data_IF_563982470995
#
_entry.id   IF_563982470995
#
_cell.length_a   1.000
_cell.length_b   1.000
_cell.length_c   1.000
_cell.angle_alpha   90.00
_cell.angle_beta   90.00
_cell.angle_gamma   90.00
#
_symmetry.space_group_name_H-M   'P 1'
#
loop_
_entity.id
_entity.type
_entity.pdbx_description
1 polymer ?
#
# COMPACT_ATOMS: atom_id res chain seq x y z
N UNK A 1 -37.27 6.87 -6.37
CA UNK A 1 -36.46 7.04 -5.60
C UNK A 1 -35.58 6.18 -5.32
N UNK A 2 -34.40 6.75 -5.82
CA UNK A 2 -33.28 5.71 -6.13
C UNK A 2 -32.24 5.54 -4.81
N UNK A 3 -32.49 4.36 -4.64
CA UNK A 3 -31.54 3.91 -3.70
C UNK A 3 -30.01 4.20 -4.45
N UNK A 4 -29.14 5.09 -4.07
CA UNK A 4 -27.84 4.95 -3.78
C UNK A 4 -27.12 4.08 -2.84
N UNK A 5 -26.72 3.25 -3.69
CA UNK A 5 -25.53 2.25 -2.92
C UNK A 5 -24.17 2.80 -2.21
N UNK A 6 -24.73 2.58 -1.35
CA UNK A 6 -23.25 3.57 -0.21
C UNK A 6 -22.00 2.39 -0.97
N UNK A 7 -20.80 3.02 -1.74
CA UNK A 7 -19.98 2.50 -1.58
C UNK A 7 -18.86 2.33 0.02
N UNK A 8 -18.45 0.84 0.06
CA UNK A 8 -17.75 0.96 1.25
C UNK A 8 -16.83 1.93 1.50
N UNK A 9 -16.63 2.10 3.02
CA UNK A 9 -15.85 2.81 3.29
C UNK A 9 -14.40 2.78 2.84
N UNK A 10 -13.66 1.89 2.57
CA UNK A 10 -12.52 1.98 2.03
C UNK A 10 -12.04 2.15 0.62
N UNK A 11 -13.44 1.83 -0.31
CA UNK A 11 -13.58 2.44 -1.83
C UNK A 11 -13.54 4.08 -1.44
N UNK A 12 -14.34 4.78 -0.44
CA UNK A 12 -14.33 6.67 -0.83
C UNK A 12 -13.33 6.72 0.18
N UNK A 13 -12.37 6.31 0.66
CA UNK A 13 -10.96 6.27 1.27
C UNK A 13 -10.09 6.62 0.17
N UNK A 14 -10.38 5.55 -0.37
CA UNK A 14 -9.38 5.47 -1.62
C UNK A 14 -9.63 6.92 -2.62
N UNK A 15 -10.63 7.44 -3.02
CA UNK A 15 -11.16 7.99 -3.90
C UNK A 15 -10.93 9.56 -3.78
N UNK A 16 -10.12 9.73 -2.43
CA UNK A 16 -10.10 10.61 -1.62
C UNK A 16 -8.77 10.90 -2.24
N UNK A 17 -7.75 10.10 -1.46
CA UNK A 17 -6.01 10.29 -1.82
C UNK A 17 -5.99 10.87 -3.11
N UNK A 18 -6.44 10.61 -4.68
CA UNK A 18 -7.22 10.98 -5.57
C UNK A 18 -6.86 12.68 -5.83
N UNK A 19 -7.86 13.13 -5.12
CA UNK A 19 -8.24 14.24 -4.64
C UNK A 19 -7.12 15.54 -3.56
N UNK A 20 -6.58 14.79 -2.99
CA UNK A 20 -5.55 15.39 -2.11
C UNK A 20 -4.38 15.50 -2.44
N UNK A 21 -3.80 15.25 -3.50
CA UNK A 21 -2.63 15.51 -4.12
C UNK A 21 -2.29 16.51 -4.86
N UNK A 22 -3.31 17.55 -5.03
CA UNK A 22 -2.58 18.63 -5.61
C UNK A 22 -1.44 19.59 -4.86
N UNK A 23 -0.80 19.93 -5.08
CA UNK A 23 0.33 20.47 -4.87
C UNK A 23 0.40 21.98 -4.08
N UNK A 24 0.57 22.43 -2.88
CA UNK A 24 0.66 23.64 -2.47
C UNK A 24 0.37 24.84 -3.87
N UNK A 25 -0.58 26.04 -4.26
CA UNK A 25 0.20 26.91 -5.02
C UNK A 25 1.66 28.02 -4.19
N UNK A 26 2.26 27.97 -4.80
CA UNK A 26 3.58 28.87 -4.63
C UNK A 26 3.06 29.90 -4.78
N UNK A 27 2.85 30.78 -3.46
CA UNK A 27 3.02 32.13 -3.20
C UNK A 27 3.90 33.20 -4.03
N UNK A 28 3.66 33.65 -5.33
CA UNK A 28 4.70 34.05 -6.15
C UNK A 28 5.37 35.60 -5.56
N UNK A 29 6.32 35.69 -5.20
CA UNK A 29 6.91 36.46 -4.82
C UNK A 29 8.20 37.18 -6.01
N UNK A 30 8.14 38.28 -6.45
CA UNK A 30 8.33 38.58 -7.63
C UNK A 30 10.06 38.79 -7.46
N UNK A 31 11.42 38.87 -8.83
CA UNK A 31 12.50 39.18 -8.16
C UNK A 31 12.47 38.58 -9.84
N UNK A 32 12.54 39.78 -10.88
CA UNK A 32 13.19 39.73 -12.46
C UNK A 32 15.02 39.61 -12.32
N UNK A 33 15.31 38.70 -13.07
CA UNK A 33 16.82 37.88 -13.27
C UNK A 33 16.83 37.77 -14.93
N UNK A 34 17.24 37.97 -15.60
CA UNK A 34 18.07 37.28 -16.39
C UNK A 34 18.56 36.02 -17.47
N UNK A 35 18.14 35.87 -18.27
CA UNK A 35 18.04 34.71 -19.22
C UNK A 35 19.66 34.39 -19.33
N UNK A 36 19.73 33.63 -19.77
CA UNK A 36 21.12 32.81 -19.93
C UNK A 36 20.47 31.24 -20.09
N UNK A 37 21.32 31.44 -21.62
CA UNK A 37 21.78 29.81 -22.08
C UNK A 37 21.20 28.47 -21.91
N UNK A 38 20.51 27.88 -22.77
CA UNK A 38 20.29 26.70 -22.81
C UNK A 38 21.41 25.61 -22.83
N UNK A 39 21.89 24.83 -22.06
CA UNK A 39 22.97 23.79 -21.89
C UNK A 39 22.52 22.41 -22.31
N UNK A 40 23.03 22.08 -23.57
CA UNK A 40 22.68 20.59 -23.52
C UNK A 40 23.07 19.58 -23.24
N UNK A 41 21.76 18.52 -22.23
CA UNK A 41 22.63 17.50 -21.95
C UNK A 41 23.49 16.56 -23.36
N UNK A 42 24.39 16.11 -22.34
CA UNK A 42 25.20 15.20 -23.43
C UNK A 42 24.68 13.63 -23.43
N UNK A 43 24.80 13.40 -24.57
CA UNK A 43 24.60 11.95 -24.75
C UNK A 43 25.80 10.85 -24.31
N UNK A 44 25.68 10.21 -23.78
CA UNK A 44 26.25 9.14 -22.62
C UNK A 44 27.05 8.45 -23.76
N UNK A 45 27.70 7.77 -24.64
CA UNK A 45 28.84 6.88 -25.18
C UNK A 45 28.63 6.15 -24.17
N UNK A 46 28.45 4.55 -24.17
CA UNK A 46 28.79 3.59 -23.47
C UNK A 46 30.23 3.56 -23.64
N UNK A 47 31.16 3.78 -22.40
CA UNK A 47 32.84 3.26 -22.58
C UNK A 47 32.45 2.41 -21.14
N UNK A 48 32.50 0.66 -21.97
CA UNK A 48 32.87 -0.43 -20.48
C UNK A 48 33.88 0.15 -19.42
N UNK A 49 33.72 -0.11 -18.58
CA UNK A 49 34.85 -0.56 -17.72
C UNK A 49 33.77 -1.26 -16.44
N UNK A 50 34.53 -2.48 -16.47
CA UNK A 50 33.74 -3.91 -15.77
C UNK A 50 35.29 -3.62 -14.70
N UNK A 51 33.90 -2.77 -13.32
CA UNK A 51 34.32 -2.80 -11.92
C UNK A 51 33.91 -4.11 -11.42
N UNK A 52 34.88 -4.77 -11.16
CA UNK A 52 34.77 -6.08 -10.29
C UNK A 52 33.95 -5.38 -9.24
N UNK A 53 32.98 -5.83 -9.00
CA UNK A 53 31.91 -5.76 -7.43
C UNK A 53 32.32 -7.25 -6.88
N UNK A 54 33.13 -7.32 -5.87
CA UNK A 54 33.59 -8.05 -4.69
C UNK A 54 32.28 -8.96 -4.46
N UNK A 55 32.58 -10.31 -4.83
CA UNK A 55 31.94 -11.33 -5.18
C UNK A 55 31.69 -11.76 -3.90
N UNK A 56 30.39 -11.25 -3.27
CA UNK A 56 29.54 -11.99 -2.27
C UNK A 56 28.52 -13.07 -3.21
N UNK A 57 29.03 -14.21 -3.41
CA UNK A 57 28.12 -15.38 -3.65
C UNK A 57 26.94 -15.18 -3.18
N UNK A 58 25.56 -14.87 -3.70
CA UNK A 58 24.50 -15.34 -3.20
C UNK A 58 24.43 -16.45 -3.87
N UNK A 59 23.75 -17.50 -2.77
CA UNK A 59 24.13 -18.93 -2.37
C UNK A 59 22.25 -19.06 -3.78
N UNK A 60 22.80 -19.96 -4.39
CA UNK A 60 21.85 -20.56 -5.65
C UNK A 60 20.82 -21.36 -4.82
N UNK A 61 19.37 -20.10 -5.65
CA UNK A 61 18.83 -20.73 -4.55
C UNK A 61 17.75 -19.72 -3.72
N UNK A 62 18.53 -18.48 -3.70
CA UNK A 62 17.79 -17.59 -2.61
C UNK A 62 16.88 -16.57 -3.91
N UNK A 63 15.92 -16.69 -4.35
CA UNK A 63 15.29 -15.93 -5.37
C UNK A 63 13.95 -16.25 -5.06
N UNK A 64 13.16 -14.74 -5.52
CA UNK A 64 11.88 -14.48 -5.65
C UNK A 64 11.84 -14.47 -7.06
N UNK A 65 10.41 -15.44 -6.88
CA UNK A 65 9.18 -15.38 -8.57
C UNK A 65 8.60 -14.47 -8.44
N UNK A 66 8.26 -13.38 -9.24
CA UNK A 66 6.99 -12.84 -9.09
C UNK A 66 5.84 -13.24 -9.75
N UNK A 67 5.15 -12.14 -10.22
CA UNK A 67 3.61 -12.84 -10.91
C UNK A 67 3.56 -12.77 -12.22
N UNK A 68 4.66 -12.06 -13.23
CA UNK A 68 5.38 -11.99 -14.07
C UNK A 68 5.99 -13.48 -14.49
N UNK A 69 6.51 -13.88 -13.28
CA UNK A 69 7.29 -15.45 -13.63
C UNK A 69 8.56 -14.98 -13.67
N UNK A 70 9.18 -13.82 -13.60
CA UNK A 70 10.55 -13.02 -13.63
C UNK A 70 10.95 -13.58 -11.82
N UNK A 71 12.22 -14.15 -11.99
CA UNK A 71 13.37 -14.18 -11.26
C UNK A 71 14.25 -13.51 -11.02
N UNK A 72 13.85 -12.78 -9.59
CA UNK A 72 14.58 -11.74 -8.82
C UNK A 72 15.15 -12.32 -7.59
N UNK A 73 16.94 -12.15 -7.43
CA UNK A 73 17.43 -12.33 -6.11
C UNK A 73 16.59 -11.22 -4.76
N UNK A 74 16.99 -12.23 -4.01
CA UNK A 74 16.13 -11.51 -2.26
C UNK A 74 16.71 -10.28 -2.35
N UNK A 75 16.17 -9.23 -1.83
CA UNK A 75 16.64 -7.70 -2.09
C UNK A 75 17.39 -6.89 -0.96
N UNK A 76 17.91 -8.13 -0.25
CA UNK A 76 18.99 -8.12 0.53
C UNK A 76 19.04 -9.63 1.49
N UNK A 77 20.59 -9.49 2.34
CA UNK A 77 20.72 -10.63 3.44
C UNK A 77 18.91 -10.96 4.13
N UNK A 78 19.01 -11.93 4.44
CA UNK A 78 17.90 -12.20 5.60
C UNK A 78 17.92 -11.45 6.84
N UNK A 79 18.54 -11.63 7.33
CA UNK A 79 18.57 -10.58 8.67
C UNK A 79 18.78 -9.12 8.78
N UNK A 80 18.46 -8.45 7.37
CA UNK A 80 18.31 -7.32 6.90
C UNK A 80 16.86 -7.61 6.32
N UNK A 81 15.97 -8.12 6.76
CA UNK A 81 14.67 -8.42 6.24
C UNK A 81 13.82 -7.85 7.47
N UNK A 82 12.29 -7.74 6.99
CA UNK A 82 10.93 -7.46 7.69
C UNK A 82 10.04 -7.71 7.57
N UNK A 83 8.64 -8.44 7.81
CA UNK A 83 7.69 -9.02 7.58
C UNK A 83 6.94 -7.76 7.53
N UNK A 84 5.85 -7.04 7.25
CA UNK A 84 4.90 -5.94 7.94
C UNK A 84 3.86 -6.03 7.61
N UNK A 85 3.03 -6.57 8.30
CA UNK A 85 1.90 -7.51 8.74
C UNK A 85 0.95 -6.17 9.09
N UNK A 86 0.20 -5.85 7.83
CA UNK A 86 -0.51 -4.22 7.93
C UNK A 86 -2.01 -4.75 8.14
N UNK A 87 -3.05 -4.02 9.13
CA UNK A 87 -4.39 -3.85 9.56
C UNK A 87 -4.99 -5.28 9.04
N UNK A 88 -4.71 -6.14 9.78
CA UNK A 88 -5.39 -7.56 10.29
C UNK A 88 -6.11 -7.84 11.04
N UNK A 89 -6.93 -6.40 11.32
CA UNK A 89 -8.06 -6.49 12.40
C UNK A 89 -9.41 -6.94 11.77
N UNK A 90 -10.25 -6.76 12.93
CA UNK A 90 -11.52 -7.51 12.62
C UNK A 90 -12.28 -6.24 11.84
N UNK A 91 -12.18 -4.76 12.03
CA UNK A 91 -12.19 -4.24 11.18
C UNK A 91 -12.14 -4.11 9.79
N UNK A 92 -11.35 -4.78 9.40
CA UNK A 92 -10.95 -5.43 7.80
C UNK A 92 -10.90 -6.76 6.91
N UNK A 93 -11.24 -7.60 8.39
CA UNK A 93 -11.33 -9.46 8.30
C UNK A 93 -12.26 -9.80 8.80
N UNK A 94 -12.78 -9.38 10.28
CA UNK A 94 -13.77 -10.07 10.47
C UNK A 94 -15.35 -10.08 9.48
N UNK A 95 -16.07 -11.46 8.85
CA UNK A 95 -17.32 -11.25 8.46
C UNK A 95 -18.49 -10.56 9.75
N UNK A 96 -17.74 -10.30 10.46
CA UNK A 96 -18.93 -9.74 11.09
C UNK A 96 -18.82 -8.13 11.34
N UNK A 97 -17.86 -7.64 10.63
CA UNK A 97 -17.54 -6.09 10.68
C UNK A 97 -17.77 -5.58 9.17
N UNK A 98 -18.73 -6.49 8.45
CA UNK A 98 -18.25 -6.37 6.72
C UNK A 98 -19.58 -6.64 5.69
N UNK A 99 -20.29 -6.62 6.68
CA UNK A 99 -22.01 -7.13 6.22
C UNK A 99 -22.34 -6.29 5.01
N UNK A 100 -21.61 -5.66 4.27
CA UNK A 100 -21.80 -4.84 3.03
C UNK A 100 -20.91 -5.67 2.14
N UNK A 101 -20.15 -6.58 1.87
CA UNK A 101 -19.26 -7.36 1.05
C UNK A 101 -20.08 -8.32 0.74
N UNK A 102 -20.14 -9.01 -0.43
CA UNK A 102 -20.74 -10.31 -1.15
C UNK A 102 -19.81 -11.50 -0.43
N UNK A 103 -20.23 -12.60 -0.87
CA UNK A 103 -19.69 -13.83 -0.58
C UNK A 103 -18.15 -14.10 -1.47
N UNK A 104 -18.14 -13.26 -2.71
CA UNK A 104 -16.40 -13.25 -3.69
C UNK A 104 -15.62 -12.59 -2.81
N UNK A 105 -16.04 -11.42 -2.02
CA UNK A 105 -15.23 -10.70 -1.25
C UNK A 105 -14.64 -10.95 0.14
N UNK A 106 -15.90 -11.75 0.79
CA UNK A 106 -15.40 -12.19 2.00
C UNK A 106 -14.91 -13.28 1.47
N UNK A 107 -14.71 -14.36 0.53
CA UNK A 107 -13.85 -15.56 0.14
C UNK A 107 -12.57 -14.42 0.11
N UNK A 108 -12.46 -13.51 -0.52
CA UNK A 108 -11.21 -13.33 -0.89
C UNK A 108 -10.37 -12.43 0.43
N UNK A 109 -11.01 -12.04 1.13
CA UNK A 109 -10.66 -11.46 2.63
C UNK A 109 -9.88 -12.80 3.10
N UNK A 110 -11.25 -13.46 3.58
CA UNK A 110 -10.61 -14.96 4.29
C UNK A 110 -9.61 -15.50 3.65
N UNK A 111 -8.88 -15.83 2.66
CA UNK A 111 -8.06 -16.25 1.77
C UNK A 111 -6.85 -15.63 2.44
N UNK A 112 -6.79 -14.94 2.15
CA UNK A 112 -5.58 -13.66 1.98
C UNK A 112 -5.36 -13.53 3.57
N UNK A 113 -6.22 -13.45 4.59
CA UNK A 113 -5.81 -13.70 6.30
C UNK A 113 -5.08 -15.30 6.31
N UNK A 114 -6.08 -15.86 6.17
CA UNK A 114 -5.00 -17.32 5.62
C UNK A 114 -4.01 -17.40 5.52
N UNK A 115 -3.42 -16.81 4.52
CA UNK A 115 -2.06 -16.50 3.43
C UNK A 115 -1.42 -15.72 4.42
N UNK A 116 -1.26 -14.73 4.77
CA UNK A 116 -1.09 -13.76 6.05
C UNK A 116 -0.51 -14.46 7.32
N UNK A 117 -1.46 -15.62 7.36
CA UNK A 117 -0.95 -16.01 9.56
C UNK A 117 0.10 -17.25 8.82
N UNK A 118 -0.10 -18.08 8.09
CA UNK A 118 0.66 -18.79 7.04
C UNK A 118 2.37 -17.90 6.71
N UNK A 119 2.03 -17.08 6.23
CA UNK A 119 3.21 -16.35 5.78
C UNK A 119 4.02 -16.09 7.40
N UNK A 120 2.95 -15.56 8.25
CA UNK A 120 3.94 -14.90 9.16
C UNK A 120 4.28 -16.24 10.15
N UNK A 121 4.11 -17.09 9.74
CA UNK A 121 4.83 -18.44 10.68
C UNK A 121 5.91 -19.07 9.78
N UNK A 122 5.80 -18.81 8.72
CA UNK A 122 7.38 -18.97 7.51
C UNK A 122 8.42 -18.34 8.11
N UNK A 123 7.95 -16.21 8.21
CA UNK A 123 8.75 -15.63 8.65
C UNK A 123 9.46 -15.60 10.62
N UNK A 124 8.44 -16.43 10.92
CA UNK A 124 9.30 -17.06 12.62
C UNK A 124 10.00 -18.04 12.63
N UNK A 125 9.37 -19.00 11.45
CA UNK A 125 10.58 -20.13 11.49
C UNK A 125 11.68 -20.12 10.75
N UNK A 126 11.67 -19.12 9.87
CA UNK A 126 13.07 -18.58 8.97
C UNK A 126 13.96 -17.23 9.96
N UNK A 127 13.63 -16.92 10.67
CA UNK A 127 14.14 -15.69 11.79
C UNK A 127 13.90 -14.44 11.37
N UNK A 128 13.03 -14.06 10.17
CA UNK A 128 12.93 -13.29 9.89
C UNK A 128 12.03 -12.19 10.79
N UNK A 129 11.89 -11.23 11.28
CA UNK A 129 11.37 -10.31 11.85
C UNK A 129 9.74 -9.85 11.64
N UNK A 130 9.08 -9.98 12.61
CA UNK A 130 7.74 -9.86 11.89
C UNK A 130 7.29 -8.07 12.93
N UNK A 131 6.51 -7.03 11.81
CA UNK A 131 6.49 -6.10 12.54
C UNK A 131 4.97 -5.82 12.26
N UNK A 132 3.62 -5.63 13.02
CA UNK A 132 2.82 -5.66 12.81
C UNK A 132 2.18 -3.93 12.98
N UNK A 133 1.62 -3.59 11.92
CA UNK A 133 0.91 -2.19 11.80
C UNK A 133 -0.23 -2.21 11.98
N UNK A 134 -0.90 -1.59 12.93
CA UNK A 134 -2.70 -1.62 13.56
C UNK A 134 -2.69 -0.05 13.28
N UNK A 135 -3.98 0.20 12.58
CA UNK A 135 -4.80 1.46 12.71
C UNK A 135 -5.51 1.27 13.78
N UNK A 136 -5.31 2.63 14.63
CA UNK A 136 -6.00 2.85 15.86
C UNK A 136 -6.51 4.15 15.31
N UNK A 137 -7.56 4.63 15.78
CA UNK A 137 -8.93 6.06 15.70
C UNK A 137 -8.55 6.08 17.19
N UNK A 138 -8.75 7.55 17.43
CA UNK A 138 -8.82 7.72 18.62
C UNK A 138 -10.24 8.45 18.83
N UNK A 139 -11.78 7.84 20.05
CA UNK A 139 -12.16 8.24 19.81
C UNK A 139 -12.85 9.94 20.06
N UNK A 140 -11.91 10.22 20.96
CA UNK A 140 -11.62 11.72 20.57
C UNK A 140 -10.85 12.44 19.48
N UNK A 141 -10.30 11.82 18.88
CA UNK A 141 -9.74 12.79 17.56
C UNK A 141 -10.10 12.36 16.34
N UNK A 142 -10.94 12.99 15.42
CA UNK A 142 -11.25 12.67 14.29
C UNK A 142 -10.61 13.13 13.20
N UNK A 143 -10.45 11.95 12.29
CA UNK A 143 -10.02 11.85 10.92
C UNK A 143 -10.51 12.87 9.75
N UNK A 144 -10.38 14.14 10.25
CA UNK A 144 -11.34 15.26 9.68
C UNK A 144 -11.18 15.47 8.18
N UNK A 145 -10.02 15.38 7.42
CA UNK A 145 -9.85 14.56 6.10
C UNK A 145 -10.45 13.45 5.38
N UNK A 146 -10.46 12.50 6.09
CA UNK A 146 -11.69 11.43 6.34
C UNK A 146 -13.12 12.01 6.21
N UNK A 147 -13.53 12.78 7.20
CA UNK A 147 -14.94 13.24 7.48
C UNK A 147 -15.13 13.98 6.40
N UNK A 148 -14.08 15.05 5.75
CA UNK A 148 -14.86 15.58 4.91
C UNK A 148 -14.32 15.17 3.68
N UNK A 149 -14.18 14.17 3.21
CA UNK A 149 -14.09 13.34 1.82
C UNK A 149 -15.25 11.95 2.08
N UNK A 150 -15.85 11.94 3.21
CA UNK A 150 -17.36 11.18 3.21
C UNK A 150 -18.49 11.79 3.42
N UNK A 151 -18.64 13.55 3.41
CA UNK A 151 -19.56 14.61 3.28
C UNK A 151 -19.75 14.23 4.95
N UNK A 152 -18.96 14.21 5.82
CA UNK A 152 -19.63 14.30 7.33
C UNK A 152 -19.42 15.51 8.09
N UNK A 153 -20.13 15.52 9.18
CA UNK A 153 -19.04 16.76 10.04
C UNK A 153 -19.01 15.86 11.16
N UNK A 154 -17.73 16.87 11.45
CA UNK A 154 -16.59 16.53 12.60
C UNK A 154 -17.66 15.92 14.09
N UNK A 155 -18.52 16.38 14.36
CA UNK A 155 -19.84 15.70 15.79
C UNK A 155 -20.32 14.52 15.33
N UNK A 156 -20.19 13.84 14.09
CA UNK A 156 -20.54 12.60 13.76
C UNK A 156 -19.22 11.61 14.52
N UNK A 157 -18.13 11.98 14.95
CA UNK A 157 -16.97 11.19 14.94
C UNK A 157 -16.92 10.47 16.66
N UNK A 158 -16.89 9.10 16.73
CA UNK A 158 -16.89 8.39 15.16
C UNK A 158 -18.25 7.84 15.22
N UNK A 159 -18.25 7.82 13.83
CA UNK A 159 -19.20 7.39 12.99
C UNK A 159 -19.81 5.71 13.76
N UNK A 160 -20.58 5.08 13.27
CA UNK A 160 -21.25 4.02 13.92
C UNK A 160 -20.40 2.49 12.97
N UNK A 161 -19.59 2.90 12.42
CA UNK A 161 -19.08 2.01 11.47
C UNK A 161 -17.22 2.33 11.05
N UNK A 162 -17.36 3.17 11.71
CA UNK A 162 -15.76 4.24 12.07
C UNK A 162 -14.97 2.56 12.22
N UNK A 163 -13.92 2.18 11.44
CA UNK A 163 -12.88 1.30 11.53
C UNK A 163 -11.82 1.35 12.61
N UNK A 164 -11.80 0.19 13.25
CA UNK A 164 -10.40 0.55 14.60
C UNK A 164 -10.33 1.68 15.49
N UNK A 165 -11.55 1.57 15.99
CA UNK A 165 -12.29 2.35 16.79
C UNK A 165 -11.24 1.89 18.60
N UNK A 166 -10.71 3.02 18.96
CA UNK A 166 -9.98 2.21 20.19
C UNK A 166 -10.66 1.54 21.23
N UNK A 167 -10.32 0.53 21.79
CA UNK A 167 -11.15 -0.14 22.83
C UNK A 167 -13.19 -0.25 22.13
N UNK A 168 -12.83 -1.15 20.95
CA UNK A 168 -13.62 -1.27 20.58
C UNK A 168 -13.86 -2.89 19.61
N UNK A 169 -13.93 -3.94 19.96
CA UNK A 169 -13.88 -5.16 19.03
C UNK A 169 -13.23 -4.99 17.76
N UNK A 170 -13.56 -3.94 17.21
CA UNK A 170 -13.00 -3.37 14.98
C UNK A 170 -11.26 -3.47 15.25
N UNK A 171 -10.78 -2.77 16.47
CA UNK A 171 -9.62 -2.48 16.80
C UNK A 171 -8.74 -3.97 17.28
N UNK A 172 -8.98 -4.77 17.27
CA UNK A 172 -8.19 -6.25 17.81
C UNK A 172 -8.05 -7.17 16.72
N UNK A 173 -6.82 -7.89 16.41
CA UNK A 173 -6.42 -8.75 15.40
C UNK A 173 -7.43 -10.04 15.41
N UNK A 174 -7.13 -10.00 14.20
CA UNK A 174 -8.42 -11.28 13.44
C UNK A 174 -7.59 -12.73 13.15
N UNK A 175 -7.83 -13.70 13.99
CA UNK A 175 -7.11 -15.29 13.41
C UNK A 175 -5.77 -15.23 13.69
N UNK A 176 -4.78 -13.88 13.67
CA UNK A 176 -3.56 -13.97 14.04
C UNK A 176 -3.08 -12.27 14.20
N UNK A 177 -2.00 -12.32 15.07
CA UNK A 177 -1.97 -11.12 15.85
C UNK A 177 -0.17 -11.31 16.57
N UNK A 178 0.24 -10.17 16.69
CA UNK A 178 1.51 -10.23 17.54
C UNK A 178 1.58 -11.38 18.64
N UNK A 179 3.24 -12.02 18.72
CA UNK A 179 3.56 -12.66 19.93
C UNK A 179 3.84 -11.35 20.27
N UNK A 180 4.38 -12.25 21.92
CA UNK A 180 5.37 -11.24 23.10
C UNK A 180 6.93 -10.99 22.82
N UNK A 181 7.44 -9.75 22.07
CA UNK A 181 8.21 -9.27 21.78
C UNK A 181 8.23 -8.93 20.40
N UNK A 182 7.23 -9.16 19.40
CA UNK A 182 6.85 -8.36 18.53
C UNK A 182 6.72 -7.34 18.10
N UNK A 183 6.97 -6.11 17.41
CA UNK A 183 6.35 -4.71 17.49
C UNK A 183 5.47 -4.70 16.78
N UNK A 184 4.74 -3.66 17.54
CA UNK A 184 3.70 -3.36 17.09
C UNK A 184 3.91 -1.64 16.78
N UNK A 185 3.27 -1.07 16.17
CA UNK A 185 3.28 -0.04 15.43
C UNK A 185 2.16 0.80 15.14
N UNK A 186 1.63 1.69 15.91
CA UNK A 186 0.12 2.25 15.53
C UNK A 186 0.18 3.33 15.03
N UNK A 187 -0.94 3.01 14.01
CA UNK A 187 -0.46 4.19 12.70
C UNK A 187 -2.53 5.02 13.01
N UNK A 188 -2.05 5.83 12.40
CA UNK A 188 -3.57 6.70 12.57
C UNK A 188 -4.06 7.87 11.04
N UNK A 189 -3.43 6.72 9.89
CA UNK A 189 -3.68 7.13 8.55
C UNK A 189 -2.98 5.96 7.71
N UNK A 190 -3.58 5.41 6.48
CA UNK A 190 -3.08 4.66 5.38
C UNK A 190 -1.92 4.35 5.92
N UNK A 191 -1.16 5.05 5.79
CA UNK A 191 0.65 4.51 5.60
C UNK A 191 0.90 3.96 7.28
N UNK A 192 1.80 3.06 7.35
CA UNK A 192 2.71 2.49 8.08
C UNK A 192 3.59 3.56 8.77
N UNK A 193 4.29 4.15 7.45
CA UNK A 193 5.31 5.25 7.98
C UNK A 193 5.23 6.75 8.56
N UNK A 194 3.22 7.09 8.09
CA UNK A 194 3.20 8.79 8.11
C UNK A 194 2.85 8.86 9.40
N UNK A 195 3.83 9.67 9.86
CA UNK A 195 3.59 10.15 11.60
C UNK A 195 3.78 8.81 12.61
N UNK A 196 4.71 7.72 12.42
CA UNK A 196 4.53 6.94 13.36
C UNK A 196 6.13 6.91 13.69
N UNK A 197 6.50 5.45 14.38
CA UNK A 197 7.66 5.11 14.46
C UNK A 197 8.43 3.95 13.58
N UNK A 198 7.97 3.59 12.85
CA UNK A 198 8.09 2.57 11.95
C UNK A 198 9.38 2.88 11.09
N UNK A 199 9.57 3.95 10.65
CA UNK A 199 11.11 4.32 9.91
C UNK A 199 12.21 3.88 11.00
N UNK A 200 11.98 4.74 12.21
CA UNK A 200 13.59 4.69 12.79
C UNK A 200 13.31 3.27 13.71
N UNK A 201 12.13 2.72 13.75
CA UNK A 201 12.37 1.10 14.52
C UNK A 201 13.16 0.49 13.51
N UNK A 202 12.90 0.44 12.10
CA UNK A 202 13.32 -0.49 11.08
C UNK A 202 14.61 -0.32 10.63
N UNK A 203 15.24 1.10 10.45
CA UNK A 203 16.56 1.81 10.44
C UNK A 203 17.44 1.26 11.90
N UNK A 204 17.01 1.47 13.05
CA UNK A 204 17.46 1.02 14.12
C UNK A 204 17.80 -0.73 14.31
N UNK A 205 16.63 -1.56 13.83
CA UNK A 205 16.97 -2.94 13.62
C UNK A 205 17.98 -3.25 12.68
N UNK A 206 18.33 -2.55 11.68
CA UNK A 206 19.25 -3.11 10.62
C UNK A 206 18.11 -3.14 9.63
N UNK A 207 17.02 -3.00 9.59
CA UNK A 207 16.42 -3.60 8.07
C UNK A 207 16.69 -2.73 7.31
N UNK A 208 16.45 -3.26 5.89
CA UNK A 208 17.22 -2.68 4.60
C UNK A 208 15.84 -2.99 3.55
N UNK A 209 15.03 -4.17 3.68
CA UNK A 209 14.14 -3.93 2.96
C UNK A 209 12.76 -5.09 3.78
N UNK A 210 11.72 -4.74 2.81
CA UNK A 210 10.18 -5.15 3.92
C UNK A 210 9.74 -6.21 2.63
N UNK A 211 8.92 -7.13 3.10
CA UNK A 211 7.93 -7.49 2.91
C UNK A 211 6.80 -7.28 3.37
N UNK A 212 5.45 -7.01 2.29
CA UNK A 212 4.68 -6.13 3.06
C UNK A 212 3.26 -7.33 2.62
N UNK A 213 1.99 -7.50 3.64
CA UNK A 213 1.34 -8.39 3.76
C UNK A 213 0.38 -7.89 4.88
N UNK A 214 -1.28 -8.34 4.56
CA UNK A 214 -2.59 -7.53 5.01
C UNK A 214 -3.43 -7.29 4.54
N UNK A 215 -4.19 -5.83 5.09
CA UNK A 215 -5.28 -5.18 4.33
C UNK A 215 -5.58 -3.81 4.47
N UNK A 216 -5.73 -3.39 3.10
CA UNK A 216 -5.61 -3.92 2.34
C UNK A 216 -5.14 -3.32 0.98
N UNK A 217 -4.77 -4.24 0.27
CA UNK A 217 -3.96 -3.95 -0.96
C UNK A 217 -3.61 -2.52 -1.72
N UNK A 218 -4.95 -1.94 -1.57
CA UNK A 218 -5.25 -0.45 -2.69
C UNK A 218 -5.24 0.46 -1.84
N UNK A 219 -4.83 0.10 -0.62
CA UNK A 219 -5.14 1.16 0.15
C UNK A 219 -3.83 1.41 1.63
N UNK A 220 -3.96 0.64 2.42
CA UNK A 220 -3.54 0.46 3.79
C UNK A 220 -1.85 0.01 3.34
N UNK A 221 -1.95 -1.40 2.80
CA UNK A 221 -0.81 -1.92 2.06
C UNK A 221 0.00 -1.27 1.24
N UNK A 222 -0.92 -0.80 -0.33
CA UNK A 222 -0.20 0.15 -0.87
C UNK A 222 0.29 1.36 -0.29
N UNK A 223 -0.44 2.10 0.32
CA UNK A 223 0.13 3.58 1.06
C UNK A 223 1.90 3.40 1.53
N UNK A 224 1.60 1.96 2.66
CA UNK A 224 2.58 1.67 3.08
C UNK A 224 3.91 1.17 2.44
N UNK A 225 3.58 0.36 1.45
CA UNK A 225 4.76 0.20 0.29
C UNK A 225 5.30 0.97 -0.50
N UNK A 226 4.44 1.85 -1.06
CA UNK A 226 4.86 3.14 -1.67
C UNK A 226 5.96 4.19 -0.44
N UNK A 227 5.59 4.34 0.37
CA UNK A 227 6.57 5.30 1.50
C UNK A 227 7.73 4.51 1.51
N UNK A 228 7.74 2.89 2.29
CA UNK A 228 8.82 2.39 2.31
C UNK A 228 9.83 2.42 0.99
N UNK A 229 9.17 2.54 -0.12
CA UNK A 229 10.23 2.74 -1.35
C UNK A 229 10.47 4.04 -1.44
N UNK A 230 9.46 4.81 -1.19
CA UNK A 230 10.00 6.46 -1.06
C UNK A 230 11.46 6.87 0.07
N UNK A 231 11.39 6.22 0.75
CA UNK A 231 12.34 6.17 2.14
C UNK A 231 13.70 5.28 1.82
N UNK A 232 13.60 4.53 0.96
CA UNK A 232 14.68 3.66 0.00
C UNK A 232 14.63 2.50 0.53
N UNK A 233 13.95 1.61 1.38
CA UNK A 233 13.63 0.35 1.63
C UNK A 233 13.01 -0.17 0.48
N UNK A 234 14.24 -1.77 0.26
CA UNK A 234 13.18 -2.41 -1.12
C UNK A 234 12.25 -2.71 -0.97
N UNK A 235 11.10 -2.99 -1.64
CA UNK A 235 9.98 -3.70 -0.98
C UNK A 235 9.73 -5.03 -2.04
N UNK A 236 9.04 -5.81 -1.15
CA UNK A 236 8.36 -6.72 -1.64
C UNK A 236 6.91 -7.07 -1.35
N UNK A 237 5.77 -7.36 -2.13
CA UNK A 237 4.57 -6.99 -1.55
C UNK A 237 4.11 -8.72 -2.02
N UNK A 238 3.28 -9.36 -0.95
CA UNK A 238 2.44 -10.20 -1.33
C UNK A 238 1.64 -9.85 -2.37
N UNK A 239 0.87 -11.10 -3.42
CA UNK A 239 -0.01 -10.95 -4.07
C UNK A 239 -1.21 -11.77 -3.19
N UNK A 240 -1.51 -13.04 -2.70
CA UNK A 240 -2.22 -13.50 -2.20
C UNK A 240 -2.29 -13.50 -0.73
N UNK A 241 -1.02 -12.63 0.37
CA UNK A 241 -1.59 -12.84 1.73
C UNK A 241 -1.99 -11.38 1.51
N UNK A 242 -2.06 -10.40 0.57
CA UNK A 242 -3.35 -9.20 0.65
C UNK A 242 -4.34 -9.48 -0.03
N UNK A 243 -5.85 -8.81 -0.04
CA UNK A 243 -6.95 -8.49 -0.61
C UNK A 243 -7.49 -7.06 -0.83
N UNK A 244 -8.04 -6.48 -2.47
CA UNK A 244 -9.18 -5.40 -1.79
C UNK A 244 -10.41 -5.82 -1.41
N UNK A 245 -11.61 -5.83 -1.19
CA UNK A 245 -12.68 -6.03 -0.91
C UNK A 245 -12.87 -5.99 -2.58
N UNK A 246 -12.80 -5.80 -3.88
CA UNK A 246 -12.87 -6.36 -4.60
C UNK A 246 -11.93 -6.50 -5.67
N UNK A 247 -12.40 -7.52 -6.57
CA UNK A 247 -11.25 -8.24 -7.44
C UNK A 247 -10.75 -7.58 -8.19
N UNK A 248 -11.42 -6.51 -9.27
CA UNK A 248 -10.48 -6.00 -9.95
C UNK A 248 -9.41 -4.19 -9.69
N UNK A 249 -10.46 -4.13 -8.08
CA UNK A 249 -9.48 -3.02 -7.45
C UNK A 249 -8.20 -3.85 -6.96
N UNK A 250 -8.12 -4.94 -6.74
CA UNK A 250 -6.63 -6.00 -6.13
C UNK A 250 -5.60 -5.84 -7.05
N UNK A 251 -6.58 -6.68 -8.74
CA UNK A 251 -5.60 -6.71 -9.66
C UNK A 251 -4.73 -5.43 -10.19
N UNK A 252 -5.77 -4.27 -10.09
CA UNK A 252 -5.06 -3.09 -10.21
C UNK A 252 -3.80 -2.46 -9.25
N UNK A 253 -4.36 -2.79 -8.14
CA UNK A 253 -3.15 -2.24 -7.07
C UNK A 253 -1.98 -3.04 -6.84
N UNK A 254 -2.29 -4.24 -7.57
CA UNK A 254 -0.83 -5.54 -7.71
C UNK A 254 0.01 -4.90 -8.73
N UNK A 255 -0.55 -4.96 -9.95
CA UNK A 255 -0.33 -4.05 -11.52
C UNK A 255 0.61 -2.68 -10.95
N UNK A 256 0.12 -1.66 -10.38
CA UNK A 256 0.63 -0.10 -10.21
C UNK A 256 1.76 -0.24 -9.42
N UNK A 257 1.43 -1.32 -8.64
CA UNK A 257 2.89 -1.37 -7.47
C UNK A 257 3.65 -2.13 -8.48
N UNK A 258 3.97 -3.05 -8.89
CA UNK A 258 4.91 -3.79 -9.76
C UNK A 258 5.58 -3.03 -10.82
N UNK A 259 5.04 -1.85 -11.29
CA UNK A 259 5.50 -1.16 -11.81
C UNK A 259 6.32 -0.06 -10.99
N UNK A 260 6.03 0.22 -10.00
CA UNK A 260 6.77 1.21 -9.43
C UNK A 260 7.20 1.58 -8.47
N UNK A 261 6.84 0.25 -7.45
CA UNK A 261 7.02 0.72 -5.74
C UNK A 261 7.62 -0.89 -5.19
N UNK A 262 7.33 -2.29 -5.72
CA UNK A 262 7.89 -3.59 -5.18
C UNK A 262 7.83 -4.43 -6.42
N UNK A 263 8.82 -5.47 -6.08
CA UNK A 263 8.95 -7.18 -6.28
C UNK A 263 7.16 -7.31 -5.98
N UNK A 264 6.41 -7.99 -6.43
CA UNK A 264 5.26 -8.72 -6.87
C UNK A 264 5.19 -9.80 -6.68
N UNK A 265 5.01 -10.62 -5.28
CA UNK A 265 4.90 -12.43 -5.38
C UNK A 265 4.61 -12.74 -4.71
N UNK A 266 3.54 -14.31 -4.59
CA UNK A 266 2.93 -15.11 -4.13
C UNK A 266 4.11 -15.25 -2.62
N UNK A 267 3.24 -15.44 -1.91
CA UNK A 267 3.48 -15.65 -0.08
C UNK A 267 4.47 -16.90 -0.08
N UNK A 268 3.93 -18.03 -1.22
CA UNK A 268 4.75 -19.50 -1.29
C UNK A 268 6.35 -18.53 -1.68
N UNK A 269 6.06 -18.20 -2.99
CA UNK A 269 7.97 -17.37 -3.22
C UNK A 269 9.00 -17.01 -2.20
N UNK A 270 8.03 -15.96 -1.96
CA UNK A 270 8.69 -15.21 -0.30
C UNK A 270 9.02 -16.01 0.73
N UNK A 271 8.66 -16.91 1.16
CA UNK A 271 8.66 -18.04 1.89
C UNK A 271 9.99 -19.40 1.51
N UNK A 272 9.75 -19.57 0.32
CA UNK A 272 10.62 -20.46 -0.49
C UNK A 272 11.98 -19.81 -0.06
N UNK A 273 12.13 -18.28 -0.88
CA UNK A 273 13.63 -17.81 -0.40
C UNK A 273 13.81 -17.90 0.93
N UNK A 274 12.85 -17.54 2.42
CA UNK A 274 13.31 -17.41 3.42
C UNK A 274 14.09 -18.77 3.73
N UNK A 275 13.71 -19.63 3.81
CA UNK A 275 13.63 -21.16 4.14
C UNK A 275 15.01 -21.58 3.50
N UNK A 276 15.20 -21.23 1.96
CA UNK A 276 16.49 -21.18 1.58
C UNK A 276 17.67 -20.91 1.85
N UNK A 277 17.47 -19.20 2.47
CA UNK A 277 18.51 -18.27 2.81
C UNK A 277 18.98 -18.79 4.32
N UNK A 278 17.59 -18.87 4.69
CA UNK A 278 17.74 -19.62 6.39
C UNK A 278 18.68 -20.36 6.56
N UNK A 279 18.62 -21.79 5.54
CA UNK A 279 19.33 -23.13 5.61
C UNK A 279 20.90 -22.76 5.34
N UNK A 280 20.91 -21.91 4.26
CA UNK A 280 22.69 -21.58 3.43
C UNK A 280 23.15 -20.43 4.91
N UNK A 281 22.48 -19.89 5.30
CA UNK A 281 23.55 -19.19 6.77
C UNK A 281 23.62 -20.50 7.86
N UNK A 282 22.38 -21.62 8.08
CA UNK A 282 22.99 -22.82 9.01
C UNK A 282 24.19 -23.26 8.50
N UNK A 283 24.53 -23.63 6.90
CA UNK A 283 24.93 -24.01 6.59
C UNK A 283 25.15 -25.48 6.23
N UNK A 284 23.41 -25.98 6.20
CA UNK A 284 22.58 -26.79 6.23
C UNK A 284 21.96 -26.65 4.53
N UNK A 285 21.55 -27.98 4.33
CA UNK A 285 20.20 -28.80 2.62
C UNK A 285 19.34 -27.62 3.63
N UNK A 286 18.92 -26.93 2.44
CA UNK A 286 17.68 -26.40 2.97
C UNK A 286 16.06 -27.55 2.88
N UNK A 287 15.46 -27.49 3.83
CA UNK A 287 14.47 -28.53 3.70
C UNK A 287 13.44 -27.64 2.11
N UNK A 288 12.78 -29.19 1.98
CA UNK A 288 11.77 -28.79 0.64
C UNK A 288 10.73 -27.65 1.63
N UNK A 289 10.50 -26.55 0.65
CA UNK A 289 9.68 -25.38 1.00
C UNK A 289 8.65 -26.20 1.32
N UNK A 290 7.89 -25.52 2.62
CA UNK A 290 6.69 -25.50 2.87
C UNK A 290 5.29 -25.50 2.01
N UNK A 291 4.32 -26.46 1.65
CA UNK A 291 3.32 -26.01 1.00
C UNK A 291 1.95 -24.98 1.67
N UNK A 292 1.90 -23.91 1.25
CA UNK A 292 0.87 -23.49 1.75
C UNK A 292 -0.61 -23.76 1.65
N UNK A 293 -1.19 -23.38 2.52
CA UNK A 293 -2.98 -23.78 2.71
C UNK A 293 -3.33 -23.95 1.20
N UNK A 294 -3.80 -24.74 1.27
CA UNK A 294 -5.41 -24.98 -0.18
C UNK A 294 -6.01 -23.73 0.08
N UNK A 295 -6.09 -22.73 -0.72
CA UNK A 295 -7.49 -21.92 -1.06
C UNK A 295 -8.57 -22.99 -1.45
N UNK A 296 -9.79 -22.76 -1.17
CA UNK A 296 -10.91 -23.30 -1.39
C UNK A 296 -11.14 -22.66 -2.51
N UNK A 297 -10.87 -22.97 -3.63
CA UNK A 297 -10.87 -22.75 -5.41
C UNK A 297 -12.04 -21.64 -5.63
N UNK A 298 -12.63 -20.70 -5.13
CA UNK A 298 -13.87 -20.48 -6.33
C UNK A 298 -12.83 -20.04 -7.71
N UNK A 299 -13.60 -20.70 -8.69
CA UNK A 299 -12.74 -21.07 -10.34
C UNK A 299 -11.63 -19.46 -10.78
N UNK A 300 -10.77 -19.93 -11.72
CA UNK A 300 -10.30 -18.69 -11.86
C UNK A 300 -10.55 -17.65 -12.63
N UNK A 301 -10.60 -16.54 -12.52
CA UNK A 301 -11.60 -15.39 -12.72
C UNK A 301 -10.56 -15.24 -14.17
N UNK A 302 -11.05 -15.61 -14.83
CA UNK A 302 -10.82 -15.62 -16.74
C UNK A 302 -11.23 -14.10 -16.98
N UNK A 303 -9.78 -13.34 -16.78
CA UNK A 303 -10.30 -11.66 -17.53
C UNK A 303 -10.54 -11.90 -18.73
N UNK A 304 -11.48 -11.70 -19.52
CA UNK A 304 -11.56 -11.12 -20.75
C UNK A 304 -10.82 -10.82 -21.33
N UNK A 305 -10.09 -10.88 -22.32
CA UNK A 305 -9.38 -9.79 -23.46
C UNK A 305 -9.76 -9.00 -23.70
N UNK A 306 -9.17 -7.73 -22.87
CA UNK A 306 -9.53 -6.30 -23.12
C UNK A 306 -9.42 -6.04 -24.72
N UNK A 307 -10.43 -5.87 -25.61
CA UNK A 307 -10.64 -5.33 -26.83
C UNK A 307 -10.01 -4.27 -26.79
N UNK A 308 -9.38 -3.84 -27.87
CA UNK A 308 -8.45 -2.61 -28.59
C UNK A 308 -9.94 -2.01 -28.77
N UNK A 309 -9.41 -0.66 -28.31
CA UNK A 309 -10.56 0.18 -27.97
C UNK A 309 -10.38 1.17 -29.83
N UNK A 310 -11.21 0.89 -30.69
CA UNK A 310 -11.30 1.24 -31.76
C UNK A 310 -11.88 2.76 -32.13
N UNK A 311 -12.46 3.69 -30.66
CA UNK A 311 -12.79 4.80 -30.71
C UNK A 311 -12.15 6.01 -30.93
N UNK A 312 -12.50 6.26 -32.68
CA UNK A 312 -11.43 7.57 -32.92
C UNK A 312 -12.09 8.74 -32.14
N UNK A 313 -11.36 9.67 -31.18
CA UNK A 313 -12.09 10.73 -30.75
C UNK A 313 -12.68 12.03 -31.81
N UNK A 314 -13.80 11.56 -31.24
CA UNK A 314 -14.46 12.79 -31.83
C UNK A 314 -14.38 14.01 -31.43
N UNK A 315 -14.10 14.81 -32.35
CA UNK A 315 -13.82 16.58 -31.64
C UNK A 315 -14.93 16.94 -30.90
N UNK A 316 -15.02 17.79 -29.56
CA UNK A 316 -15.67 18.49 -29.08
C UNK A 316 -16.28 19.58 -29.83
N UNK A 317 -17.92 19.61 -29.66
CA UNK A 317 -18.68 20.71 -30.29
C UNK A 317 -18.07 22.13 -30.10
N UNK A 318 -18.10 23.04 -30.49
CA UNK A 318 -17.59 24.12 -30.41
C UNK A 318 -18.33 24.99 -29.11
N UNK A 319 -17.80 25.21 -28.43
CA UNK A 319 -18.45 26.22 -27.12
C UNK A 319 -18.77 27.73 -27.20
N UNK A 320 -19.88 28.22 -27.98
CA UNK A 320 -19.91 29.89 -28.04
C UNK A 320 -19.39 30.40 -26.62
N UNK A 321 -18.20 31.08 -26.77
CA UNK A 321 -18.17 31.67 -25.45
C UNK A 321 -18.97 32.67 -25.08
N UNK A 322 -19.45 32.75 -23.66
CA UNK A 322 -20.44 33.78 -23.02
C UNK A 322 -19.59 34.77 -23.08
N UNK A 323 -20.83 36.43 -23.17
CA UNK A 323 -20.30 37.72 -23.06
C UNK A 323 -19.85 38.02 -21.87
N UNK A 324 -18.93 39.13 -21.34
CA UNK A 324 -18.15 39.24 -20.29
C UNK A 324 -19.68 40.03 -19.18
N UNK A 325 -20.25 39.49 -18.46
CA UNK A 325 -21.10 39.94 -17.33
C UNK A 325 -20.23 41.16 -16.42
N UNK A 326 -20.54 42.13 -16.48
CA UNK A 326 -20.02 43.04 -15.68
C UNK A 326 -19.71 42.98 -13.86
N UNK A 327 -18.77 42.73 -13.29
CA UNK A 327 -18.46 42.47 -12.12
C UNK A 327 -18.85 43.82 -11.26
N UNK A 328 -19.71 43.85 -10.66
CA UNK A 328 -19.67 44.88 -9.67
C UNK A 328 -18.72 45.23 -8.69
N UNK A 329 -17.88 46.32 -8.65
CA UNK A 329 -16.63 46.60 -7.44
C UNK A 329 -17.80 46.97 -5.90
N UNK A 330 -17.46 45.90 -4.89
CA UNK A 330 -17.95 46.29 -3.96
C UNK A 330 -17.23 46.99 -2.94
N UNK A 331 -17.86 48.47 -2.39
CA UNK A 331 -17.57 49.21 -1.55
C UNK A 331 -16.10 48.46 -0.80
N UNK A 332 -15.30 49.43 0.40
CA UNK A 332 -14.95 49.06 1.06
C UNK A 332 -15.08 49.41 2.30
N UNK A 333 -15.35 48.17 3.23
CA UNK A 333 -15.89 48.27 4.95
C UNK A 333 -14.86 49.87 5.52
N UNK A 334 -15.74 50.48 6.01
CA UNK A 334 -14.72 51.94 6.80
C UNK A 334 -14.06 50.82 8.40
N UNK A 335 -13.03 51.42 8.64
CA UNK A 335 -11.63 50.94 10.00
C UNK A 335 -12.77 51.43 11.03
N UNK A 336 -13.62 50.60 12.29
CA UNK A 336 -13.75 51.29 13.26
C UNK A 336 -12.54 50.93 14.46
N UNK A 337 -12.05 52.13 14.95
CA UNK A 337 -11.37 52.54 16.42
C UNK A 337 -12.47 52.62 17.32
N UNK A 338 -11.81 52.64 18.69
CA UNK A 338 -10.60 51.92 19.19
C UNK A 338 -11.22 50.71 20.42
#
# INVERSE_FOLDING_TARGET
MSARQHAPQAQQDAAALRAAAAPPEAAASGGAGALGETAALPSAAATGESGLLDGTTQAEGTTLVDIEGTVHPLPGPLGEGALLVVDVQRSFADPAHLPWLDEAGLAAVDAAVTRTAWLVDQARASGVPVVWVALEQLPDSPWRTSLWLRGLDEGTWPVPDEPCVLGTPGAEWFRVGPLPGETVVPKRRYSGFLGTGLEAHLRETGVTWVVAAGLTSECCVDGTVRDAFQLGFRTVMTSDATTAYDAQTHTHALSVLAQNAAVVATSASVAAAWTHAAAAAAGSVPPSAATPPALSTSAPLSVPPVAPSTAQPTAPPSATAPSPSTVAVAEPIPAGRP
#
